data_IF_352994802373
#
_entry.id   IF_352994802373
#
_cell.length_a   1.000
_cell.length_b   1.000
_cell.length_c   1.000
_cell.angle_alpha   90.00
_cell.angle_beta   90.00
_cell.angle_gamma   90.00
#
_symmetry.space_group_name_H-M   'P 1'
#
loop_
_entity.id
_entity.type
_entity.pdbx_description
1 polymer ?
#
# COMPACT_ATOMS: atom_id res chain seq x y z
N UNK A 1 -21.25 -51.52 12.44
CA UNK A 1 -19.98 -51.21 12.55
C UNK A 1 -19.05 -51.94 11.62
N UNK A 2 -18.27 -51.41 10.99
CA UNK A 2 -17.51 -51.89 10.02
C UNK A 2 -15.83 -52.80 10.23
N UNK A 3 -15.32 -53.59 9.95
CA UNK A 3 -14.60 -54.31 10.23
C UNK A 3 -13.10 -53.98 10.64
N UNK A 4 -13.21 -52.44 9.91
CA UNK A 4 -11.67 -51.30 10.00
C UNK A 4 -11.32 -50.88 11.47
N UNK A 5 -12.64 -50.86 11.81
CA UNK A 5 -13.00 -49.74 13.36
C UNK A 5 -11.89 -50.55 14.30
N UNK A 6 -12.56 -51.89 14.53
CA UNK A 6 -11.93 -52.68 15.48
C UNK A 6 -10.51 -53.09 15.45
N UNK A 7 -9.79 -53.19 14.35
CA UNK A 7 -8.49 -53.31 13.52
C UNK A 7 -7.65 -52.10 14.23
N UNK A 8 -8.01 -50.94 13.72
CA UNK A 8 -7.75 -49.53 13.99
C UNK A 8 -7.49 -49.07 16.00
N UNK A 9 -8.22 -49.96 16.31
CA UNK A 9 -8.51 -49.37 17.66
C UNK A 9 -7.37 -50.92 18.63
N UNK A 10 -7.23 -51.89 18.35
CA UNK A 10 -6.59 -52.61 18.61
C UNK A 10 -5.66 -52.18 18.14
N UNK A 11 -4.77 -52.10 17.09
CA UNK A 11 -3.18 -51.56 16.99
C UNK A 11 -2.89 -50.02 17.64
N UNK A 12 -3.83 -49.05 17.62
CA UNK A 12 -3.90 -47.85 18.72
C UNK A 12 -3.26 -48.72 20.31
N UNK A 13 -4.04 -49.38 20.62
CA UNK A 13 -3.76 -50.00 22.02
C UNK A 13 -2.26 -50.54 21.86
N UNK A 14 -2.03 -51.34 21.00
CA UNK A 14 -0.72 -52.28 20.73
C UNK A 14 0.60 -51.10 20.12
N UNK A 15 0.04 -49.68 20.28
CA UNK A 15 1.22 -48.74 19.80
C UNK A 15 1.61 -48.07 20.89
N UNK A 16 0.55 -48.00 21.48
CA UNK A 16 0.72 -46.90 23.09
C UNK A 16 0.84 -47.40 24.38
N UNK A 17 1.26 -49.13 23.91
CA UNK A 17 1.83 -49.79 25.01
C UNK A 17 1.05 -49.77 26.70
N UNK A 18 0.01 -49.79 26.52
CA UNK A 18 -0.74 -49.44 27.82
C UNK A 18 -1.23 -48.15 28.13
N UNK A 19 -0.62 -46.88 27.57
CA UNK A 19 -1.10 -45.45 27.50
C UNK A 19 -2.17 -45.36 27.24
N UNK A 20 -3.18 -44.39 27.69
CA UNK A 20 -4.11 -43.77 27.05
C UNK A 20 -4.40 -43.50 26.04
N UNK A 21 -4.77 -44.02 24.96
CA UNK A 21 -5.25 -43.43 23.60
C UNK A 21 -6.13 -42.04 23.64
N UNK A 22 -5.23 -41.60 22.89
CA UNK A 22 -6.34 -39.72 22.96
C UNK A 22 -7.69 -40.28 22.00
N UNK A 23 -8.73 -39.92 22.78
CA UNK A 23 -9.92 -38.95 22.06
C UNK A 23 -9.40 -38.60 20.86
N UNK A 24 -10.41 -39.37 20.09
CA UNK A 24 -10.21 -38.76 18.36
C UNK A 24 -11.82 -39.36 17.93
N UNK A 25 -12.40 -38.28 17.05
CA UNK A 25 -13.56 -37.88 16.36
C UNK A 25 -13.84 -39.51 15.09
N UNK A 26 -14.68 -40.39 15.76
CA UNK A 26 -14.84 -41.55 14.77
C UNK A 26 -15.60 -41.07 13.77
N UNK A 27 -15.23 -40.80 12.61
CA UNK A 27 -15.57 -39.78 11.62
C UNK A 27 -15.07 -41.01 10.59
N UNK A 28 -15.67 -41.50 9.55
CA UNK A 28 -15.42 -42.38 8.09
C UNK A 28 -14.11 -41.69 7.69
N UNK A 29 -14.43 -40.67 7.33
CA UNK A 29 -12.27 -40.12 6.84
C UNK A 29 -11.79 -40.53 7.79
N UNK A 30 -11.51 -40.23 9.18
CA UNK A 30 -10.50 -40.57 9.98
C UNK A 30 -10.37 -41.56 9.99
N UNK A 31 -11.27 -42.77 10.40
CA UNK A 31 -10.90 -44.30 10.52
C UNK A 31 -10.49 -44.87 8.74
N UNK A 32 -10.38 -44.33 8.17
CA UNK A 32 -9.76 -44.56 6.42
C UNK A 32 -8.46 -44.11 6.66
N UNK A 33 -8.02 -43.04 7.59
CA UNK A 33 -6.78 -42.29 7.48
C UNK A 33 -6.02 -43.05 8.25
N UNK A 34 -6.15 -43.86 9.81
CA UNK A 34 -5.87 -44.55 10.55
C UNK A 34 -5.44 -45.68 10.41
N UNK A 35 -6.38 -46.08 9.65
CA UNK A 35 -6.31 -47.66 8.85
C UNK A 35 -5.15 -47.56 7.83
N UNK A 36 -5.09 -46.94 7.38
CA UNK A 36 -3.84 -46.34 5.89
C UNK A 36 -2.83 -46.23 6.82
N UNK A 37 -2.63 -45.88 7.77
CA UNK A 37 -1.74 -45.52 8.47
C UNK A 37 -1.17 -47.06 9.32
N UNK A 38 -2.12 -47.52 9.90
CA UNK A 38 -1.49 -48.83 10.20
C UNK A 38 -1.24 -49.83 10.10
N UNK A 39 -2.15 -49.56 8.23
CA UNK A 39 -1.00 -50.67 7.30
C UNK A 39 0.14 -50.41 6.90
N UNK A 40 0.54 -49.13 6.87
CA UNK A 40 1.61 -48.24 6.44
C UNK A 40 2.63 -48.92 7.55
N UNK A 41 2.31 -48.47 8.58
CA UNK A 41 2.54 -49.07 9.89
C UNK A 41 3.03 -50.66 9.67
N UNK A 42 2.65 -51.08 9.45
CA UNK A 42 2.74 -52.91 9.78
C UNK A 42 3.38 -53.29 9.09
N UNK A 43 3.43 -52.53 8.01
CA UNK A 43 4.59 -52.78 6.39
C UNK A 43 5.85 -52.23 7.24
N UNK A 44 6.19 -51.14 7.14
CA UNK A 44 7.50 -50.75 7.76
C UNK A 44 7.42 -51.38 9.08
N UNK A 45 7.01 -52.17 10.07
CA UNK A 45 7.18 -52.84 11.21
C UNK A 45 7.76 -54.32 10.40
N UNK A 46 7.52 -54.55 9.32
CA UNK A 46 7.87 -55.81 8.73
C UNK A 46 9.08 -56.14 8.06
N UNK A 47 9.64 -54.66 7.12
CA UNK A 47 10.73 -54.49 6.60
C UNK A 47 11.55 -54.40 7.78
N UNK A 48 11.60 -53.66 8.70
CA UNK A 48 12.11 -53.58 9.80
C UNK A 48 12.74 -54.37 10.18
N UNK A 49 11.79 -55.41 10.61
CA UNK A 49 12.12 -57.12 11.16
C UNK A 49 12.87 -57.85 10.69
N UNK A 50 12.50 -57.57 9.19
CA UNK A 50 13.39 -58.61 8.10
C UNK A 50 15.02 -58.26 8.06
N UNK A 51 14.81 -56.50 7.74
CA UNK A 51 16.07 -56.12 8.25
C UNK A 51 17.15 -56.34 10.02
N UNK A 52 16.35 -56.54 10.93
CA UNK A 52 17.00 -56.98 12.20
C UNK A 52 17.59 -58.53 11.88
N UNK A 53 16.38 -59.39 11.39
CA UNK A 53 16.64 -60.85 11.04
C UNK A 53 18.21 -61.04 10.34
N UNK A 54 17.88 -60.45 9.32
CA UNK A 54 19.50 -59.97 8.52
C UNK A 54 20.95 -59.95 9.04
N UNK A 55 20.91 -58.72 9.86
CA UNK A 55 21.71 -58.81 10.49
C UNK A 55 21.79 -59.24 11.74
N UNK A 56 21.07 -60.12 12.25
CA UNK A 56 21.45 -61.27 13.37
C UNK A 56 21.92 -62.20 12.74
N UNK A 57 21.52 -62.29 11.27
CA UNK A 57 22.21 -64.01 10.85
C UNK A 57 23.74 -63.66 10.54
N UNK A 58 23.55 -62.04 10.01
CA UNK A 58 25.18 -62.20 9.41
C UNK A 58 26.19 -61.80 10.50
N UNK A 59 25.40 -61.23 12.00
CA UNK A 59 26.76 -61.14 13.07
C UNK A 59 26.73 -62.92 13.06
N UNK A 60 25.66 -63.66 13.18
CA UNK A 60 26.37 -65.18 13.97
C UNK A 60 27.17 -65.40 12.62
N UNK A 61 27.23 -65.35 11.22
CA UNK A 61 27.79 -65.71 10.31
C UNK A 61 29.50 -65.25 10.46
N UNK A 62 29.73 -63.94 10.80
CA UNK A 62 30.97 -63.46 11.42
C UNK A 62 31.80 -63.44 12.49
N UNK A 63 30.59 -64.13 13.17
CA UNK A 63 31.21 -64.87 14.69
C UNK A 63 31.51 -66.56 14.85
N UNK A 64 30.79 -66.80 13.61
CA UNK A 64 31.64 -68.34 13.37
C UNK A 64 32.62 -67.81 12.62
N UNK A 65 32.46 -67.26 11.43
CA UNK A 65 34.53 -66.73 10.85
C UNK A 65 35.02 -66.59 11.71
N UNK A 66 34.94 -65.31 12.79
CA UNK A 66 36.16 -65.31 13.82
C UNK A 66 36.73 -66.25 14.48
N UNK A 67 35.74 -67.70 14.82
CA UNK A 67 36.14 -68.50 15.43
C UNK A 67 37.01 -69.30 15.04
N UNK A 68 36.44 -69.75 13.27
CA UNK A 68 37.34 -70.15 12.77
C UNK A 68 38.73 -70.02 12.53
N UNK A 69 38.40 -68.38 11.86
CA UNK A 69 39.93 -67.81 12.03
C UNK A 69 41.02 -68.03 13.12
N UNK A 70 40.21 -68.06 14.55
CA UNK A 70 40.65 -68.17 15.58
C UNK A 70 41.59 -69.27 15.75
N UNK A 71 41.24 -70.04 15.25
CA UNK A 71 40.98 -71.64 15.58
C UNK A 71 42.14 -71.91 14.36
N UNK A 72 42.61 -71.10 13.20
CA UNK A 72 43.55 -71.81 12.36
C UNK A 72 45.06 -70.68 13.05
N UNK A 73 44.84 -69.60 13.62
CA UNK A 73 45.74 -68.76 14.10
C UNK A 73 46.43 -69.36 15.39
N UNK A 74 45.50 -70.24 16.00
CA UNK A 74 46.26 -70.79 17.36
C UNK A 74 46.78 -72.51 16.76
N UNK A 75 46.55 -72.97 15.91
CA UNK A 75 47.31 -73.92 14.95
C UNK A 75 48.45 -73.42 14.58
N UNK A 76 48.85 -72.54 14.21
CA UNK A 76 50.36 -72.10 13.78
C UNK A 76 50.83 -71.11 14.63
N UNK A 77 51.04 -71.26 15.83
CA UNK A 77 51.28 -70.53 17.10
C UNK A 77 51.03 -69.16 16.98
N UNK A 78 50.40 -68.21 16.07
CA UNK A 78 49.85 -66.74 16.25
C UNK A 78 48.89 -66.04 17.40
N UNK A 79 48.74 -66.77 18.51
CA UNK A 79 48.11 -66.14 19.38
C UNK A 79 48.37 -64.89 19.70
N UNK A 80 46.95 -64.43 20.03
CA UNK A 80 47.56 -63.08 21.13
C UNK A 80 48.04 -62.87 21.92
N UNK A 81 48.40 -64.10 22.66
CA UNK A 81 49.15 -64.13 23.99
C UNK A 81 50.50 -64.76 23.63
N UNK A 82 50.88 -64.86 21.95
CA UNK A 82 52.22 -64.80 21.25
C UNK A 82 53.08 -63.49 21.09
N UNK A 83 51.91 -62.87 21.31
CA UNK A 83 52.32 -60.98 20.65
C UNK A 83 53.13 -60.13 21.91
N UNK A 84 53.74 -59.33 21.44
CA UNK A 84 54.53 -57.65 22.21
C UNK A 84 53.20 -57.39 23.26
N UNK A 85 53.27 -56.86 24.07
CA UNK A 85 52.09 -55.58 24.58
C UNK A 85 51.90 -54.71 23.05
N UNK A 86 53.03 -54.23 22.79
CA UNK A 86 52.87 -53.21 21.96
C UNK A 86 52.29 -53.65 20.60
N UNK A 87 52.74 -54.99 19.86
CA UNK A 87 51.65 -55.48 18.93
C UNK A 87 50.21 -55.83 19.07
N UNK A 88 49.75 -56.15 20.40
CA UNK A 88 47.80 -56.73 20.65
C UNK A 88 47.55 -55.31 20.71
N UNK A 89 48.18 -54.07 21.19
CA UNK A 89 47.64 -52.42 21.21
C UNK A 89 47.66 -51.65 19.53
N UNK A 90 48.62 -52.04 18.47
CA UNK A 90 48.40 -52.20 17.66
C UNK A 90 47.45 -52.76 16.40
N UNK A 91 47.67 -54.08 17.01
CA UNK A 91 46.30 -54.54 16.28
C UNK A 91 45.19 -54.12 16.74
N UNK A 92 44.93 -53.86 17.89
CA UNK A 92 43.14 -53.48 18.05
C UNK A 92 43.31 -52.03 18.14
N UNK A 93 44.44 -51.22 17.34
CA UNK A 93 44.25 -49.78 16.89
C UNK A 93 43.66 -50.23 15.37
N UNK A 94 44.40 -50.78 14.72
CA UNK A 94 43.82 -51.31 13.21
C UNK A 94 42.88 -51.68 13.45
N UNK A 95 41.74 -52.55 14.08
CA UNK A 95 40.84 -52.98 14.17
C UNK A 95 39.86 -52.03 14.30
N UNK A 96 39.99 -51.39 15.74
CA UNK A 96 39.14 -50.21 15.81
C UNK A 96 38.94 -49.17 14.64
N UNK A 97 40.21 -48.59 14.15
CA UNK A 97 40.11 -47.71 13.14
C UNK A 97 39.49 -48.64 11.50
N UNK A 98 39.37 -49.78 11.27
CA UNK A 98 38.87 -50.63 10.44
C UNK A 98 37.36 -50.03 10.15
N UNK A 99 37.17 -50.56 12.06
CA UNK A 99 35.27 -50.47 12.13
C UNK A 99 34.70 -49.29 11.97
N UNK A 100 35.57 -47.88 12.67
CA UNK A 100 35.17 -46.54 12.27
C UNK A 100 35.02 -46.02 11.07
N UNK A 101 36.22 -46.59 10.26
CA UNK A 101 36.05 -45.97 8.48
C UNK A 101 35.20 -46.79 7.84
N UNK A 102 34.93 -47.87 8.73
CA UNK A 102 34.11 -48.80 7.79
C UNK A 102 34.86 -49.77 6.62
N UNK A 103 35.42 -50.13 6.68
CA UNK A 103 36.79 -50.44 6.09
C UNK A 103 36.80 -52.49 5.98
N UNK A 104 36.37 -52.77 4.90
CA UNK A 104 36.30 -54.31 4.88
C UNK A 104 37.64 -55.19 4.93
N UNK A 105 38.89 -54.88 4.81
CA UNK A 105 40.08 -55.12 4.42
C UNK A 105 41.14 -53.62 5.51
N UNK A 106 42.14 -54.72 6.02
CA UNK A 106 43.66 -54.31 6.42
C UNK A 106 44.81 -53.50 5.89
N UNK A 107 44.23 -52.96 4.69
CA UNK A 107 45.31 -52.65 3.37
C UNK A 107 45.65 -50.89 3.53
N UNK A 108 46.45 -50.61 3.53
CA UNK A 108 46.84 -48.95 3.27
C UNK A 108 45.64 -48.28 2.15
N UNK A 109 45.90 -48.94 1.39
CA UNK A 109 44.84 -48.13 0.21
C UNK A 109 43.53 -48.30 0.79
N UNK A 110 42.92 -48.61 0.97
CA UNK A 110 41.46 -49.27 1.73
C UNK A 110 41.22 -47.86 3.09
N UNK A 111 42.08 -48.14 3.85
CA UNK A 111 42.41 -46.50 4.78
C UNK A 111 42.87 -45.48 4.36
N UNK A 112 43.55 -45.29 3.19
CA UNK A 112 43.88 -43.88 2.68
C UNK A 112 42.52 -43.46 1.78
N UNK A 113 41.95 -44.22 1.58
CA UNK A 113 40.52 -44.23 0.75
C UNK A 113 39.70 -43.27 1.43
N UNK A 114 39.60 -43.95 2.83
CA UNK A 114 38.59 -44.05 3.53
C UNK A 114 38.63 -42.38 4.12
N UNK A 115 39.92 -42.47 4.80
CA UNK A 115 40.42 -41.01 5.36
C UNK A 115 40.14 -39.88 4.12
N UNK A 116 41.05 -40.20 3.08
CA UNK A 116 40.14 -39.18 1.85
C UNK A 116 38.87 -38.96 1.69
N UNK A 117 38.12 -39.96 1.59
CA UNK A 117 36.54 -39.86 1.38
C UNK A 117 36.00 -38.98 3.11
N UNK A 118 36.40 -39.34 4.26
CA UNK A 118 36.05 -38.54 5.27
C UNK A 118 36.37 -36.92 5.24
N UNK A 119 38.14 -36.40 4.68
CA UNK A 119 37.99 -35.30 4.52
C UNK A 119 37.43 -34.57 3.21
N UNK A 120 37.05 -34.99 2.50
CA UNK A 120 35.68 -34.62 1.49
C UNK A 120 34.92 -34.50 1.92
N UNK A 121 33.80 -35.03 3.20
CA UNK A 121 32.95 -35.08 3.46
C UNK A 121 33.00 -33.98 4.64
N UNK A 122 34.48 -33.84 5.24
CA UNK A 122 34.70 -32.83 6.03
C UNK A 122 34.43 -31.60 5.25
N UNK A 123 34.97 -31.41 4.05
CA UNK A 123 35.40 -30.19 3.24
C UNK A 123 33.51 -29.82 2.92
N UNK A 124 33.05 -30.43 2.49
CA UNK A 124 31.35 -30.13 1.71
C UNK A 124 30.62 -29.76 3.08
N UNK A 125 31.15 -30.15 4.11
CA UNK A 125 30.28 -30.23 5.44
C UNK A 125 30.41 -28.58 5.50
N UNK A 126 32.15 -27.87 5.62
CA UNK A 126 32.72 -26.89 6.02
C UNK A 126 31.97 -25.87 4.84
N UNK A 127 32.20 -26.36 3.50
CA UNK A 127 31.67 -25.19 2.52
C UNK A 127 30.37 -25.04 2.43
N UNK A 128 29.36 -26.26 3.28
CA UNK A 128 27.57 -25.84 3.27
C UNK A 128 27.63 -24.72 4.43
N UNK A 129 28.26 -25.00 5.51
CA UNK A 129 28.22 -23.97 6.68
C UNK A 129 28.82 -22.99 6.23
N UNK A 130 29.55 -23.04 5.53
CA UNK A 130 30.37 -21.08 5.51
C UNK A 130 29.04 -20.62 4.48
N UNK A 131 28.31 -21.16 3.39
CA UNK A 131 26.91 -20.45 2.78
C UNK A 131 26.41 -20.71 3.26
N UNK A 132 25.71 -21.08 4.37
CA UNK A 132 25.03 -21.09 5.17
C UNK A 132 25.12 -19.62 6.30
N UNK A 133 25.96 -19.66 6.93
CA UNK A 133 26.74 -18.38 7.51
C UNK A 133 26.59 -16.87 7.05
N UNK A 134 26.87 -17.25 5.28
CA UNK A 134 26.36 -16.44 4.46
C UNK A 134 24.92 -15.66 3.90
N UNK A 135 24.18 -16.67 3.98
CA UNK A 135 23.02 -16.54 3.90
C UNK A 135 22.41 -16.11 5.58
N UNK A 136 22.72 -16.39 6.28
CA UNK A 136 22.17 -15.98 7.41
C UNK A 136 22.91 -14.55 7.89
N UNK A 137 23.89 -14.25 7.35
CA UNK A 137 23.97 -12.57 7.30
C UNK A 137 23.18 -11.78 6.31
N UNK A 138 23.32 -12.08 5.66
CA UNK A 138 22.33 -11.39 4.39
C UNK A 138 21.35 -11.26 4.94
N UNK A 139 20.51 -12.56 5.45
CA UNK A 139 18.87 -12.37 5.96
C UNK A 139 18.84 -11.63 7.12
N UNK A 140 19.80 -11.70 7.79
CA UNK A 140 20.07 -10.76 9.00
C UNK A 140 19.62 -8.87 8.64
N UNK A 141 20.90 -8.97 7.56
CA UNK A 141 20.68 -7.33 6.98
C UNK A 141 19.27 -6.67 6.70
N UNK A 142 18.96 -7.68 5.80
CA UNK A 142 17.45 -7.85 5.27
C UNK A 142 16.49 -7.38 6.10
N UNK A 143 16.44 -8.23 7.26
CA UNK A 143 15.49 -8.04 8.52
C UNK A 143 15.81 -6.75 9.44
N UNK A 144 17.36 -6.50 9.06
CA UNK A 144 17.64 -4.98 9.71
C UNK A 144 16.67 -3.69 8.64
N UNK A 145 17.08 -3.89 7.64
CA UNK A 145 16.20 -2.91 6.88
C UNK A 145 14.83 -2.92 6.47
N UNK A 146 14.10 -4.23 7.34
CA UNK A 146 12.58 -4.26 7.10
C UNK A 146 12.42 -3.94 8.15
N UNK A 147 13.07 -3.84 9.65
CA UNK A 147 12.79 -3.39 11.20
C UNK A 147 12.16 -1.91 10.53
N UNK A 148 14.31 -1.54 10.20
CA UNK A 148 13.90 0.19 10.25
C UNK A 148 12.70 0.50 9.53
N UNK A 149 12.50 0.34 8.31
CA UNK A 149 11.16 0.53 7.26
C UNK A 149 9.68 0.30 8.06
N UNK A 150 9.49 -0.76 9.13
CA UNK A 150 8.45 -0.75 9.62
C UNK A 150 8.14 0.43 10.80
N UNK A 151 9.65 0.52 11.28
CA UNK A 151 9.42 1.76 12.39
C UNK A 151 9.13 2.95 11.77
N UNK A 152 9.58 3.59 10.47
CA UNK A 152 9.33 4.73 9.52
C UNK A 152 7.87 4.51 9.46
N UNK A 153 7.43 3.95 8.72
CA UNK A 153 5.68 3.54 8.79
C UNK A 153 4.64 3.50 9.95
N UNK A 154 5.20 2.99 10.96
CA UNK A 154 4.61 2.93 12.40
C UNK A 154 4.55 4.49 12.61
N UNK A 155 5.63 5.33 12.67
CA UNK A 155 5.47 6.59 12.75
C UNK A 155 4.52 7.66 12.16
N UNK A 156 4.91 7.35 10.45
CA UNK A 156 4.09 7.68 9.75
C UNK A 156 2.39 7.75 9.44
N UNK A 157 2.42 6.52 10.33
CA UNK A 157 0.56 5.80 10.32
C UNK A 157 0.04 6.83 11.37
N UNK A 158 1.00 7.07 12.86
CA UNK A 158 0.40 7.75 13.84
C UNK A 158 0.36 9.38 13.49
N UNK A 159 1.61 9.87 12.55
CA UNK A 159 1.13 11.45 11.97
C UNK A 159 0.02 11.41 11.19
N UNK A 160 -0.42 10.22 10.39
CA UNK A 160 -1.79 10.17 9.54
C UNK A 160 -2.91 10.33 10.67
N UNK A 161 -3.21 9.56 11.23
CA UNK A 161 -4.26 9.42 12.16
C UNK A 161 -4.29 10.53 13.36
N UNK A 162 -3.08 11.15 13.83
CA UNK A 162 -3.11 12.55 14.40
C UNK A 162 -4.18 13.67 13.29
N UNK A 163 -3.27 13.72 12.01
CA UNK A 163 -3.79 14.85 11.18
C UNK A 163 -5.19 14.27 11.06
N UNK A 164 -5.69 13.04 10.50
CA UNK A 164 -7.38 12.81 10.52
C UNK A 164 -8.10 13.38 11.44
N UNK A 165 -7.57 12.79 13.00
CA UNK A 165 -8.27 13.38 14.00
C UNK A 165 -8.71 14.60 14.53
N UNK A 166 -7.25 15.67 14.06
CA UNK A 166 -7.73 16.96 13.77
C UNK A 166 -9.05 17.42 12.63
N UNK A 167 -8.64 16.94 11.61
CA UNK A 167 -9.37 17.35 10.17
C UNK A 167 -11.06 16.73 10.60
N UNK A 168 -11.40 15.92 11.28
CA UNK A 168 -12.84 15.03 11.47
C UNK A 168 -13.30 16.33 11.87
N UNK A 169 -12.94 17.22 12.95
CA UNK A 169 -14.14 18.36 13.83
C UNK A 169 -14.40 19.06 12.48
N UNK A 170 -13.52 19.31 11.72
CA UNK A 170 -13.55 20.67 10.84
C UNK A 170 -14.35 19.99 9.36
N UNK A 171 -13.88 18.63 8.69
CA UNK A 171 -15.17 17.68 7.84
C UNK A 171 -16.10 17.87 8.65
N UNK A 172 -16.59 17.50 9.70
CA UNK A 172 -17.92 17.33 10.30
C UNK A 172 -18.54 18.80 10.23
N UNK A 173 -18.00 19.78 10.55
CA UNK A 173 -18.23 21.16 10.33
C UNK A 173 -18.77 22.01 9.49
N UNK A 174 -17.82 21.16 8.15
CA UNK A 174 -18.28 21.68 6.57
C UNK A 174 -19.34 20.65 6.15
N UNK A 175 -19.43 19.69 6.83
CA UNK A 175 -20.58 18.80 6.24
C UNK A 175 -22.30 19.39 6.66
N UNK A 176 -21.84 20.03 7.76
CA UNK A 176 -23.11 20.62 8.61
C UNK A 176 -23.62 22.07 7.80
N UNK A 177 -22.28 23.09 7.51
CA UNK A 177 -22.72 23.92 6.87
C UNK A 177 -22.62 24.10 5.34
N UNK A 178 -22.78 22.99 4.46
CA UNK A 178 -22.89 22.38 3.39
C UNK A 178 -24.52 21.89 3.21
N UNK A 179 -24.65 21.30 4.01
CA UNK A 179 -26.39 20.45 4.32
C UNK A 179 -27.44 21.96 4.54
N UNK A 180 -26.67 22.85 5.60
CA UNK A 180 -27.81 24.29 5.73
C UNK A 180 -27.52 24.71 4.46
N UNK A 181 -26.70 25.05 3.99
CA UNK A 181 -26.56 26.24 2.60
C UNK A 181 -27.57 25.12 1.40
N UNK A 182 -27.36 23.81 1.46
CA UNK A 182 -28.43 23.57 0.61
C UNK A 182 -30.28 23.71 0.79
N UNK A 183 -30.44 22.95 2.11
CA UNK A 183 -31.47 23.57 2.20
C UNK A 183 -32.10 25.17 2.09
N UNK A 184 -31.39 25.65 2.61
CA UNK A 184 -31.39 27.62 2.40
C UNK A 184 -31.49 27.56 0.92
N UNK A 185 -30.65 27.08 0.02
CA UNK A 185 -30.53 27.52 -1.58
C UNK A 185 -31.95 26.73 -2.29
N UNK A 186 -32.65 25.27 -1.57
CA UNK A 186 -33.84 24.82 -1.75
C UNK A 186 -35.17 25.91 -1.67
N UNK A 187 -34.84 25.98 -0.27
CA UNK A 187 -36.46 26.95 0.13
C UNK A 187 -36.37 28.32 -0.52
N UNK A 188 -34.97 29.39 -0.47
CA UNK A 188 -35.08 30.32 -1.96
C UNK A 188 -35.43 30.03 -3.49
N UNK A 189 -35.52 28.76 -4.07
CA UNK A 189 -35.60 27.99 -5.41
C UNK A 189 -36.84 27.99 -4.91
N UNK A 190 -37.93 27.34 -3.83
CA UNK A 190 -39.31 27.04 -3.39
C UNK A 190 -39.93 28.37 -3.68
N UNK A 191 -39.59 29.50 -3.13
CA UNK A 191 -40.03 30.82 -2.88
C UNK A 191 -39.96 31.81 -3.84
N UNK A 192 -38.56 31.45 -4.95
CA UNK A 192 -39.04 31.96 -6.39
C UNK A 192 -39.99 31.61 -6.93
N UNK A 193 -40.03 30.06 -6.91
CA UNK A 193 -41.01 29.79 -8.14
C UNK A 193 -42.58 29.82 -7.87
N UNK A 194 -42.66 30.17 -6.17
CA UNK A 194 -44.05 30.16 -5.48
C UNK A 194 -44.16 32.20 -6.16
N UNK A 195 -43.67 32.85 -5.65
CA UNK A 195 -43.86 34.26 -6.38
C UNK A 195 -43.87 34.69 -7.88
N UNK A 196 -42.80 33.46 -8.76
CA UNK A 196 -42.96 33.57 -10.19
C UNK A 196 -44.75 32.95 -10.55
N UNK A 197 -45.34 32.13 -10.10
CA UNK A 197 -46.49 31.69 -10.12
C UNK A 197 -47.50 32.77 -9.96
N UNK A 198 -47.41 33.21 -8.27
CA UNK A 198 -47.85 34.45 -7.99
C UNK A 198 -47.91 35.70 -9.27
N UNK A 199 -47.19 35.87 -9.79
CA UNK A 199 -47.27 37.07 -10.47
C UNK A 199 -47.47 36.81 -11.93
N UNK A 200 -47.31 35.15 -11.94
CA UNK A 200 -48.41 34.52 -13.65
C UNK A 200 -49.91 34.65 -12.79
N UNK A 201 -49.92 34.47 -12.14
CA UNK A 201 -51.64 33.94 -11.75
C UNK A 201 -52.29 35.83 -11.24
N UNK A 202 -51.41 36.81 -10.85
CA UNK A 202 -51.83 38.12 -11.25
C UNK A 202 -52.00 38.96 -12.81
N UNK A 203 -51.84 37.81 -13.30
CA UNK A 203 -51.56 38.82 -15.27
C UNK A 203 -50.28 39.75 -15.12
N UNK A 204 -49.62 39.79 -14.20
CA UNK A 204 -48.58 41.08 -14.14
C UNK A 204 -47.77 41.25 -15.50
N UNK A 205 -47.44 42.62 -16.42
CA UNK A 205 -47.75 42.59 -17.57
C UNK A 205 -45.49 42.92 -17.07
N UNK A 206 -45.12 42.07 -18.31
CA UNK A 206 -43.50 42.38 -18.26
C UNK A 206 -42.91 43.72 -18.59
N UNK A 207 -43.82 44.37 -19.04
CA UNK A 207 -43.31 46.02 -19.54
C UNK A 207 -43.22 46.99 -18.35
N UNK A 208 -43.90 46.60 -16.67
CA UNK A 208 -43.70 47.06 -15.41
C UNK A 208 -42.55 46.68 -14.70
N UNK A 209 -41.67 45.52 -15.29
CA UNK A 209 -40.27 44.87 -14.63
C UNK A 209 -39.63 46.22 -14.79
N UNK A 210 -38.40 46.20 -13.44
CA UNK A 210 -37.88 46.79 -13.36
C UNK A 210 -37.29 46.83 -14.32
N UNK A 211 -36.00 45.83 -14.75
CA UNK A 211 -35.20 46.37 -15.88
C UNK A 211 -36.14 46.81 -17.03
N UNK A 212 -37.27 46.52 -17.25
CA UNK A 212 -37.87 47.16 -18.51
C UNK A 212 -38.12 48.77 -18.24
N UNK A 213 -38.41 48.89 -16.92
CA UNK A 213 -38.71 50.37 -16.38
C UNK A 213 -37.51 51.07 -16.30
N UNK A 214 -36.22 50.62 -15.86
CA UNK A 214 -34.82 51.20 -16.30
C UNK A 214 -34.36 51.40 -17.84
N UNK A 215 -34.91 50.42 -18.32
CA UNK A 215 -34.59 50.76 -19.64
C UNK A 215 -35.45 51.65 -20.27
N UNK A 216 -36.40 51.53 -20.02
CA UNK A 216 -37.51 53.21 -20.92
C UNK A 216 -37.35 54.36 -19.97
N UNK A 217 -36.70 54.57 -18.38
CA UNK A 217 -36.59 55.71 -18.08
C UNK A 217 -34.90 56.35 -18.87
N UNK A 218 -33.85 55.28 -18.76
CA UNK A 218 -33.06 55.79 -19.58
C UNK A 218 -33.34 55.89 -20.90
N UNK A 219 -33.88 55.21 -21.92
CA UNK A 219 -34.27 56.24 -23.41
C UNK A 219 -34.79 57.44 -23.22
N UNK A 220 -35.80 57.56 -22.24
CA UNK A 220 -36.49 58.81 -21.69
C UNK A 220 -35.58 59.93 -21.26
N UNK A 221 -34.63 59.71 -20.52
CA UNK A 221 -33.62 60.18 -20.08
C UNK A 221 -32.63 61.02 -21.68
N UNK A 222 -32.60 59.79 -22.43
CA UNK A 222 -31.97 59.97 -23.76
C UNK A 222 -32.60 60.92 -25.00
N UNK A 223 -33.87 60.55 -24.67
CA UNK A 223 -34.78 61.66 -25.73
C UNK A 223 -35.17 63.13 -24.84
N UNK A 224 -34.80 63.27 -24.07
CA UNK A 224 -35.04 64.60 -22.79
C UNK A 224 -33.58 65.21 -23.48
N UNK A 225 -32.21 64.65 -23.32
CA UNK A 225 -31.13 65.00 -23.42
C UNK A 225 -31.08 65.47 -25.31
N UNK A 226 -31.80 64.56 -25.93
CA UNK A 226 -31.35 65.14 -27.31
C UNK A 226 -32.56 66.31 -27.50
N UNK A 227 -34.04 66.56 -26.72
CA UNK A 227 -34.79 67.16 -27.05
C UNK A 227 -34.53 68.93 -26.67
N UNK A 228 -33.37 68.68 -25.41
CA UNK A 228 -32.59 70.12 -24.94
C UNK A 228 -32.22 71.03 -25.77
N UNK A 229 -31.24 70.15 -26.78
CA UNK A 229 -30.49 71.24 -27.46
C UNK A 229 -31.35 71.63 -28.94
N UNK A 230 -32.57 70.99 -29.43
CA UNK A 230 -33.13 71.50 -30.44
C UNK A 230 -34.72 72.30 -29.66
N UNK A 231 -34.76 72.16 -28.38
CA UNK A 231 -35.60 73.23 -28.17
C UNK A 231 -35.01 74.72 -27.70
N UNK A 232 -33.27 74.73 -27.49
CA UNK A 232 -32.94 75.71 -27.36
C UNK A 232 -32.50 76.49 -28.52
N UNK A 233 -32.33 75.78 -30.00
CA UNK A 233 -32.45 75.82 -31.34
C UNK A 233 -33.55 76.44 -31.47
N UNK A 234 -34.62 76.06 -31.55
CA UNK A 234 -36.19 76.50 -31.87
C UNK A 234 -36.46 78.06 -31.21
N UNK A 235 -36.01 78.32 -30.07
CA UNK A 235 -36.21 78.98 -28.95
C UNK A 235 -35.41 80.34 -29.96
N UNK A 236 -33.94 80.11 -30.32
CA UNK A 236 -33.16 80.94 -31.06
C UNK A 236 -33.69 81.24 -32.44
N UNK A 237 -33.90 80.26 -32.98
CA UNK A 237 -34.83 80.74 -34.10
C UNK A 237 -36.35 81.40 -34.17
N UNK A 238 -37.07 81.37 -33.19
CA UNK A 238 -37.92 82.24 -32.54
C UNK A 238 -38.00 83.50 -32.22
N UNK A 239 -36.38 84.34 -32.12
CA UNK A 239 -36.01 85.03 -31.75
C UNK A 239 -35.56 86.13 -32.81
N UNK A 240 -34.94 85.75 -33.64
CA UNK A 240 -34.84 86.38 -35.09
C UNK A 240 -35.79 87.02 -35.64
N UNK A 241 -35.74 88.47 -35.96
CA UNK A 241 -36.89 89.19 -36.67
C UNK A 241 -36.75 88.83 -37.46
N UNK A 242 -38.24 88.61 -38.95
CA UNK A 242 -38.29 87.94 -40.17
C UNK A 242 -37.72 88.84 -41.38
N UNK A 243 -36.85 90.30 -41.30
CA UNK A 243 -36.91 91.05 -42.33
C UNK A 243 -35.31 91.48 -41.97
N UNK A 244 -34.71 91.21 -43.71
CA UNK A 244 -33.60 91.66 -43.90
C UNK A 244 -33.32 93.37 -43.73
N UNK A 245 -33.96 94.11 -44.04
CA UNK A 245 -33.89 95.61 -43.98
C UNK A 245 -33.38 96.24 -42.43
N UNK A 246 -34.11 95.48 -40.91
CA UNK A 246 -34.37 95.65 -39.68
C UNK A 246 -32.77 94.91 -39.16
N UNK A 247 -32.35 94.02 -39.41
CA UNK A 247 -31.13 93.29 -39.40
C UNK A 247 -29.84 94.22 -39.74
N UNK A 248 -29.73 94.65 -40.86
CA UNK A 248 -29.40 96.20 -41.59
C UNK A 248 -29.33 97.40 -40.35
N UNK A 249 -30.07 97.55 -40.08
CA UNK A 249 -30.47 98.79 -38.88
C UNK A 249 -30.02 98.39 -37.50
N UNK A 250 -30.17 96.74 -37.19
CA UNK A 250 -29.63 96.44 -35.61
C UNK A 250 -28.06 96.53 -35.33
N UNK A 251 -27.58 95.85 -36.77
CA UNK A 251 -25.66 95.64 -36.27
C UNK A 251 -25.55 97.30 -36.44
N UNK A 252 -25.94 98.01 -37.41
CA UNK A 252 -25.22 99.64 -37.10
C UNK A 252 -25.90 99.86 -35.82
N UNK A 253 -27.11 99.91 -35.70
CA UNK A 253 -26.85 100.03 -33.82
C UNK A 253 -26.19 99.48 -32.90
N UNK A 254 -25.75 98.20 -33.07
CA UNK A 254 -25.13 97.86 -32.73
C UNK A 254 -23.09 98.24 -32.84
N UNK A 255 -22.71 98.09 -33.81
CA UNK A 255 -21.83 99.06 -33.96
C UNK A 255 -21.40 100.72 -33.37
N UNK A 256 -22.59 101.20 -33.62
CA UNK A 256 -22.77 102.16 -33.03
C UNK A 256 -22.30 102.01 -31.33
N UNK A 257 -23.07 101.80 -30.59
CA UNK A 257 -23.22 100.96 -29.37
C UNK A 257 -21.60 100.82 -28.98
N UNK A 258 -21.14 100.05 -29.74
CA UNK A 258 -19.62 99.12 -29.68
C UNK A 258 -18.54 100.30 -29.94
N UNK A 259 -18.67 101.74 -30.47
CA UNK A 259 -18.00 102.75 -31.07
C UNK A 259 -18.12 103.70 -29.34
N UNK A 260 -19.40 103.93 -29.25
CA UNK A 260 -19.62 104.59 -28.04
C UNK A 260 -18.54 104.01 -26.93
N UNK A 261 -18.66 102.74 -26.34
CA UNK A 261 -18.36 101.99 -25.42
C UNK A 261 -16.51 102.44 -25.57
N UNK A 262 -16.34 101.89 -26.97
CA UNK A 262 -14.39 102.37 -27.10
C UNK A 262 -14.34 103.45 -26.86
N UNK A 263 -15.41 104.69 -26.91
CA UNK A 263 -14.74 105.89 -26.83
C UNK A 263 -14.73 106.32 -25.63
N UNK A 264 -15.78 105.74 -24.90
CA UNK A 264 -15.94 105.90 -23.30
C UNK A 264 -14.65 105.54 -22.36
N UNK A 265 -14.42 104.08 -23.12
CA UNK A 265 -13.32 102.85 -22.41
C UNK A 265 -11.97 104.00 -22.64
N UNK A 266 -11.63 104.66 -24.11
CA UNK A 266 -10.72 105.33 -24.63
C UNK A 266 -10.46 106.79 -23.11
N UNK A 267 -11.38 107.43 -23.47
CA UNK A 267 -11.85 108.37 -22.07
C UNK A 267 -11.41 108.21 -20.34
N UNK A 268 -12.03 107.02 -20.23
CA UNK A 268 -11.17 106.50 -19.01
C UNK A 268 -9.87 105.93 -19.37
N UNK A 269 -9.46 105.84 -19.97
CA UNK A 269 -7.67 105.86 -20.16
C UNK A 269 -6.97 106.85 -19.98
N UNK A 270 -7.66 107.78 -20.73
CA UNK A 270 -6.85 109.17 -20.78
C UNK A 270 -6.61 109.80 -19.58
N UNK A 271 -7.69 109.91 -18.88
CA UNK A 271 -7.69 110.90 -17.84
C UNK A 271 -6.82 109.68 -16.35
N UNK A 272 -6.09 108.52 -16.72
CA UNK A 272 -5.20 108.02 -15.81
C UNK A 272 -3.77 108.48 -16.14
N UNK A 273 -3.54 109.51 -16.75
CA UNK A 273 -2.50 110.11 -17.13
C UNK A 273 -2.00 110.94 -17.31
N UNK A 274 -2.82 112.16 -16.35
CA UNK A 274 -2.17 113.51 -15.92
C UNK A 274 -2.30 112.85 -14.22
#
# INVERSE_FOLDING_TARGET
MGPGIWKVQMWLEKMFAGDDVPEFELNASNITLLYNLMKCNEQADKDTQVLVEDYQLKAEEYNIEARRCEGVLKKMNLSIASLSQAGVISLRVIANLALILQVRDTTDTSFLLAMRHLEDEIYKVEEARIKEERNLQTLIDKIKVAMVKQSHLKKAMEVLEQKAACQQPETEKRTKDIHFIRSKAKEYKDKIKQMQTTLHTLKVDPSIYHHSLVKSSKELEKLQEELSPLQVKLQTYSSLPPDLSSIKVKIEELKMKLADLGNELSRKIDLMHM
#
